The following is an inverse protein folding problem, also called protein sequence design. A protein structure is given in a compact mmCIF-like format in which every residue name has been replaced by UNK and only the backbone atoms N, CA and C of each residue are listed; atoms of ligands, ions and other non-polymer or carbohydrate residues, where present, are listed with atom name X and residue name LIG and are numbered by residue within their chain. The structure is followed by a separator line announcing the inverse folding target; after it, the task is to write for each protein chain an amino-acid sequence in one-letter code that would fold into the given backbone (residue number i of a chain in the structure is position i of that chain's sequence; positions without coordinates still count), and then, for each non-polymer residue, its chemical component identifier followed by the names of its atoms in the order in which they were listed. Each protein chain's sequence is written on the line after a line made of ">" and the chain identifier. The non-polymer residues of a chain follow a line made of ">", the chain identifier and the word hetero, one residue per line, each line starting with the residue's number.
data_IF_584542535539
#
_entry.id   IF_584542535539
#
_cell.length_a   1.000
_cell.length_b   1.000
_cell.length_c   1.000
_cell.angle_alpha   90.00
_cell.angle_beta   90.00
_cell.angle_gamma   90.00
#
_symmetry.space_group_name_H-M   'P 1'
#
loop_
_entity.id
_entity.type
_entity.pdbx_description
1 polymer ?
#
# COMPACT_ATOMS: atom_id res chain seq x y z
N UNK A 1 8.41 -18.65 21.91
CA UNK A 1 8.04 -19.11 20.80
C UNK A 1 7.18 -19.82 20.40
N UNK A 2 6.09 -19.83 21.52
CA UNK A 2 4.74 -21.06 21.39
C UNK A 2 3.61 -19.56 20.89
N UNK A 3 4.04 -18.36 21.21
CA UNK A 3 3.35 -17.35 20.52
C UNK A 3 3.26 -16.98 19.36
N UNK A 4 4.54 -16.85 18.80
CA UNK A 4 4.54 -16.56 16.87
C UNK A 4 4.34 -17.74 15.83
N UNK A 5 3.95 -19.15 16.79
CA UNK A 5 3.69 -19.92 15.70
C UNK A 5 1.81 -19.98 15.75
N UNK A 6 1.03 -18.66 16.48
CA UNK A 6 -0.36 -18.48 16.40
C UNK A 6 -0.65 -17.40 15.75
N UNK A 7 0.25 -16.62 14.95
CA UNK A 7 -0.03 -15.89 14.06
C UNK A 7 -0.16 -16.17 12.50
N UNK A 8 -1.29 -16.36 11.71
CA UNK A 8 -1.13 -16.44 10.11
C UNK A 8 -0.47 -15.45 9.42
N UNK A 9 0.08 -16.30 8.11
CA UNK A 9 0.65 -15.60 7.05
C UNK A 9 -0.15 -14.17 6.70
N UNK A 10 -1.41 -14.08 6.46
CA UNK A 10 -2.66 -13.54 6.22
C UNK A 10 -2.47 -12.27 7.54
N UNK A 11 -2.26 -12.48 8.75
CA UNK A 11 -2.29 -11.45 9.90
C UNK A 11 -0.95 -10.90 9.91
N UNK A 12 0.07 -11.55 9.84
CA UNK A 12 1.22 -10.60 10.00
C UNK A 12 1.60 -9.74 8.45
N UNK A 13 0.97 -9.60 7.54
CA UNK A 13 1.02 -9.37 6.35
C UNK A 13 0.63 -7.76 6.41
N UNK A 14 -1.06 -8.34 7.24
CA UNK A 14 -2.15 -6.93 7.64
C UNK A 14 -1.35 -6.56 8.42
N UNK A 15 -0.44 -6.94 9.41
CA UNK A 15 0.45 -5.96 10.73
C UNK A 15 0.85 -4.88 9.92
N UNK A 16 2.02 -5.57 9.46
CA UNK A 16 2.96 -5.06 8.95
C UNK A 16 2.80 -3.92 7.56
N UNK A 17 1.82 -3.92 6.70
CA UNK A 17 1.55 -3.05 5.80
C UNK A 17 0.76 -2.28 6.09
N UNK A 18 -0.40 -2.34 7.40
CA UNK A 18 -1.05 -1.80 8.22
C UNK A 18 -0.25 -0.83 9.50
N UNK A 19 0.83 -1.38 9.77
CA UNK A 19 1.89 -0.67 10.59
C UNK A 19 2.20 0.74 9.56
N UNK A 20 3.07 0.38 8.68
CA UNK A 20 3.53 0.82 7.25
C UNK A 20 2.89 2.06 6.84
N UNK A 21 1.33 1.86 6.82
CA UNK A 21 0.37 3.09 5.91
C UNK A 21 0.35 4.04 7.01
N UNK A 22 -0.20 3.51 8.41
CA UNK A 22 -0.29 4.31 9.38
C UNK A 22 0.54 5.35 9.55
N UNK A 23 2.23 5.09 9.69
CA UNK A 23 3.26 5.75 9.78
C UNK A 23 3.31 6.88 8.34
N UNK A 24 3.12 6.05 6.90
CA UNK A 24 3.65 6.67 5.77
C UNK A 24 2.31 7.44 5.86
N UNK A 25 0.89 7.69 5.73
CA UNK A 25 -0.27 8.55 6.13
C UNK A 25 0.12 9.25 6.73
N UNK A 26 0.03 9.17 8.10
CA UNK A 26 0.49 9.93 9.57
C UNK A 26 1.47 11.23 8.62
N UNK A 27 2.79 10.69 8.13
CA UNK A 27 3.75 11.82 7.58
C UNK A 27 3.22 12.52 6.26
N UNK A 28 2.12 12.04 5.68
CA UNK A 28 2.33 12.50 4.77
C UNK A 28 1.12 13.51 4.78
N UNK A 29 0.45 13.37 5.82
CA UNK A 29 -0.51 14.70 6.50
C UNK A 29 0.41 15.63 7.11
N UNK A 30 1.07 15.33 8.02
CA UNK A 30 1.62 15.95 8.65
C UNK A 30 2.78 17.23 8.54
N UNK A 31 3.65 16.15 7.14
CA UNK A 31 4.61 17.17 6.24
C UNK A 31 4.83 16.64 5.49
N UNK A 32 3.68 16.87 4.42
CA UNK A 32 3.33 17.47 2.72
C UNK A 32 4.78 17.77 2.12
N UNK A 33 5.20 18.83 2.32
CA UNK A 33 6.57 19.36 1.60
C UNK A 33 7.24 18.61 1.32
N UNK A 34 8.03 17.97 2.69
CA UNK A 34 8.70 16.81 2.56
C UNK A 34 8.70 15.60 1.60
N UNK A 35 7.26 15.47 0.84
CA UNK A 35 6.81 14.38 -0.09
C UNK A 35 6.87 14.70 -1.32
N UNK A 36 7.17 16.27 -1.69
CA UNK A 36 6.60 17.25 -2.83
C UNK A 36 8.37 16.19 -4.18
N UNK A 37 9.00 16.17 -3.40
CA UNK A 37 10.51 15.77 -4.16
C UNK A 37 9.72 14.14 -4.63
N UNK A 38 8.75 13.43 -4.38
CA UNK A 38 8.34 12.32 -4.95
C UNK A 38 7.89 11.99 -5.87
N UNK A 39 6.98 13.23 -6.09
CA UNK A 39 5.80 13.25 -7.31
C UNK A 39 6.96 13.85 -8.74
N UNK A 40 6.80 13.17 -9.86
CA UNK A 40 7.18 13.64 -11.31
C UNK A 40 6.52 15.19 -11.59
N UNK A 41 7.41 15.85 -11.82
CA UNK A 41 7.41 16.80 -11.93
C UNK A 41 6.14 17.41 -13.32
N UNK A 42 5.87 16.46 -14.27
CA UNK A 42 4.73 16.05 -15.02
C UNK A 42 3.20 15.97 -14.25
N UNK A 43 3.92 15.26 -13.51
CA UNK A 43 2.04 14.85 -12.64
C UNK A 43 2.01 16.00 -11.15
N UNK A 44 2.71 16.81 -11.18
CA UNK A 44 2.45 18.18 -10.38
C UNK A 44 1.95 19.18 -11.42
N UNK A 45 2.74 19.30 -12.04
CA UNK A 45 1.60 20.08 -12.90
C UNK A 45 -0.12 19.81 -13.08
N UNK A 46 0.18 18.44 -13.51
CA UNK A 46 -1.82 18.16 -14.01
C UNK A 46 -2.44 18.23 -12.24
N UNK A 47 -1.80 17.73 -11.16
CA UNK A 47 -2.65 17.87 -9.55
C UNK A 47 -2.88 19.71 -9.52
N UNK A 48 -1.95 20.44 -10.23
CA UNK A 48 -1.60 21.50 -9.95
C UNK A 48 -3.06 22.84 -10.63
N UNK A 49 -3.55 22.00 -11.54
CA UNK A 49 -5.01 22.75 -12.05
C UNK A 49 -6.34 22.05 -11.17
N UNK A 50 -6.05 21.35 -10.77
CA UNK A 50 -7.55 21.09 -10.10
C UNK A 50 -7.22 21.20 -8.17
N UNK A 51 -5.89 21.08 -7.48
CA UNK A 51 -5.84 21.14 -6.38
C UNK A 51 -4.31 21.45 -6.19
N UNK A 52 -3.97 21.96 -4.35
CA UNK A 52 -2.36 22.26 -4.50
C UNK A 52 -1.51 21.28 -3.88
N UNK A 53 -0.52 21.05 -4.69
CA UNK A 53 0.52 19.57 -4.31
C UNK A 53 0.20 19.33 -3.02
N UNK A 54 0.18 20.49 -1.79
CA UNK A 54 0.24 19.72 -0.82
C UNK A 54 -1.02 18.71 -0.10
N UNK A 55 -2.34 19.62 -0.78
CA UNK A 55 -3.37 19.31 -0.63
C UNK A 55 -3.60 17.43 -1.22
N UNK A 56 -3.15 17.25 -2.52
CA UNK A 56 -3.12 16.02 -2.89
C UNK A 56 -2.62 15.26 -1.97
N UNK A 57 -0.98 15.49 -1.82
CA UNK A 57 -0.28 14.22 -0.24
C UNK A 57 -0.85 14.61 0.87
N UNK A 58 -1.29 15.57 1.10
CA UNK A 58 -2.46 15.09 2.97
C UNK A 58 -3.73 14.18 2.24
N UNK A 59 -4.13 14.32 1.12
CA UNK A 59 -5.25 13.52 1.06
C UNK A 59 -4.82 12.05 0.61
N UNK A 60 -3.46 11.80 -0.15
CA UNK A 60 -3.22 10.40 -0.58
C UNK A 60 -3.08 9.90 0.70
N UNK A 61 -2.54 11.06 2.19
CA UNK A 61 -1.94 10.33 3.58
C UNK A 61 -3.18 9.89 3.88
N UNK A 62 -4.04 10.45 3.65
CA UNK A 62 -5.57 10.21 4.79
C UNK A 62 -6.22 9.02 3.73
N UNK A 63 -6.18 8.71 2.74
CA UNK A 63 -6.12 7.53 1.80
C UNK A 63 -5.63 6.70 2.28
N UNK A 64 -4.01 6.22 2.77
CA UNK A 64 -3.07 5.38 3.54
C UNK A 64 -3.70 4.95 5.34
N UNK A 65 -3.94 6.12 5.58
CA UNK A 65 -4.96 6.07 7.12
C UNK A 65 -5.92 4.83 7.05
N UNK A 66 -6.63 5.50 5.88
CA UNK A 66 -7.61 4.45 6.21
C UNK A 66 -7.67 3.43 5.73
N UNK A 67 -6.75 2.59 4.96
CA UNK A 67 -6.13 1.40 4.68
C UNK A 67 -5.10 0.93 5.47
N UNK A 68 -4.60 1.68 6.49
CA UNK A 68 -4.44 1.19 7.44
C UNK A 68 -5.22 0.50 8.93
N UNK A 69 -6.15 1.18 8.67
CA UNK A 69 -7.52 1.18 9.43
C UNK A 69 -7.95 -0.24 9.45
N UNK A 70 -8.08 -0.74 8.13
CA UNK A 70 -8.81 -1.49 7.42
C UNK A 70 -7.89 -2.87 7.78
N UNK A 71 -6.55 -2.80 7.11
CA UNK A 71 -5.96 -3.60 7.32
C UNK A 71 -5.42 -4.34 8.91
N UNK A 72 -5.66 -3.56 10.15
CA UNK A 72 -5.56 -3.46 10.94
C UNK A 72 -7.14 -4.18 12.31
N UNK A 73 -7.92 -3.92 11.53
CA UNK A 73 -9.17 -3.95 11.98
C UNK A 73 -9.25 -5.57 11.92
N UNK A 74 -9.70 -5.84 13.12
CA UNK A 74 -9.56 -7.68 13.24
C UNK A 74 -11.31 -8.25 12.52
N UNK A 75 -12.28 -7.05 12.42
CA UNK A 75 -13.27 -7.20 12.19
C UNK A 75 -13.69 -6.62 10.90
N UNK A 76 -12.98 -6.02 10.10
CA UNK A 76 -12.80 -5.81 8.74
C UNK A 76 -13.32 -7.21 7.71
N UNK A 77 -14.13 -6.92 6.91
CA UNK A 77 -14.60 -7.89 6.37
C UNK A 77 -13.75 -8.62 5.28
N UNK A 78 -13.00 -9.56 4.80
CA UNK A 78 -12.02 -9.98 4.17
C UNK A 78 -12.28 -9.50 2.54
N UNK A 79 -13.02 -9.31 2.01
CA UNK A 79 -13.34 -8.39 0.58
C UNK A 79 -12.28 -7.28 0.93
N UNK A 80 -13.00 -6.28 1.94
CA UNK A 80 -12.24 -5.35 1.57
C UNK A 80 -10.28 -5.45 2.15
N UNK A 81 -10.66 -6.09 2.63
CA UNK A 81 -9.18 -6.45 3.02
C UNK A 81 -7.71 -6.82 1.34
N UNK A 82 -9.32 -7.62 0.90
CA UNK A 82 -8.54 -8.21 -0.53
C UNK A 82 -8.40 -7.33 -1.56
N UNK A 83 -9.30 -5.82 -1.23
CA UNK A 83 -8.99 -5.08 -2.33
C UNK A 83 -8.13 -3.81 -2.16
N UNK A 84 -8.15 -3.55 -0.49
CA UNK A 84 -6.75 -2.53 -0.23
C UNK A 84 -5.72 -3.02 -0.05
N UNK A 85 -5.23 -4.66 -0.15
CA UNK A 85 -4.30 -5.41 -0.80
C UNK A 85 -4.27 -5.45 -2.37
N UNK A 86 -4.90 -5.44 -3.15
CA UNK A 86 -4.83 -5.02 -4.41
C UNK A 86 -4.23 -3.49 -4.68
N UNK A 87 -4.92 -2.83 -4.26
CA UNK A 87 -4.91 -1.10 -4.26
C UNK A 87 -3.34 -1.05 -3.70
N UNK A 88 -2.45 -1.44 -2.54
CA UNK A 88 -1.86 -1.60 -2.67
C UNK A 88 -0.89 -2.34 -3.41
N UNK A 89 -0.77 -3.15 -3.56
CA UNK A 89 0.18 -3.58 -4.80
C UNK A 89 -0.07 -2.83 -5.99
N UNK A 90 -1.07 -2.37 -6.64
CA UNK A 90 -1.14 -1.19 -8.19
C UNK A 90 -0.10 0.16 -7.51
N UNK A 91 -0.50 0.61 -6.34
CA UNK A 91 0.29 1.57 -6.00
C UNK A 91 1.94 0.95 -5.70
N UNK A 92 2.54 0.51 -5.16
CA UNK A 92 3.67 -0.33 -5.01
C UNK A 92 4.49 -0.89 -6.51
N UNK A 93 3.24 -1.12 -7.54
CA UNK A 93 3.87 -1.28 -8.89
C UNK A 93 3.95 0.02 -9.60
N UNK A 94 2.99 1.31 -9.72
CA UNK A 94 3.38 2.00 -10.11
C UNK A 94 4.41 3.34 -8.94
N UNK A 95 4.60 3.28 -8.24
CA UNK A 95 6.36 4.06 -7.48
C UNK A 95 7.04 3.34 -8.14
N UNK A 96 7.33 1.90 -8.59
CA UNK A 96 8.31 1.08 -9.17
C UNK A 96 8.39 1.60 -10.34
N UNK A 97 7.35 1.33 -11.38
CA UNK A 97 7.15 2.07 -12.33
C UNK A 97 8.38 3.22 -12.53
N UNK A 98 7.60 4.38 -11.66
CA UNK A 98 7.84 6.04 -12.29
C UNK A 98 9.33 5.72 -11.41
N UNK A 99 9.68 5.25 -10.37
CA UNK A 99 11.57 5.21 -9.84
C UNK A 99 12.14 4.89 -11.02
N UNK A 100 11.70 3.83 -11.84
CA UNK A 100 12.67 3.29 -12.96
C UNK A 100 12.58 3.92 -14.19
N UNK A 101 11.97 5.47 -14.30
CA UNK A 101 12.07 6.01 -15.82
C UNK A 101 13.17 6.98 -15.34
N UNK A 102 13.92 7.71 -15.93
CA UNK A 102 15.22 8.63 -15.86
C UNK A 102 15.15 9.96 -15.77
N UNK A 103 14.20 10.02 -14.42
CA UNK A 103 13.74 11.49 -13.88
C UNK A 103 13.90 12.66 -12.80
N UNK A 104 15.05 11.32 -11.91
CA UNK A 104 15.96 11.72 -10.92
C UNK A 104 16.52 10.53 -10.38
N UNK A 105 18.03 11.13 -9.43
CA UNK A 105 18.62 10.31 -9.15
C UNK A 105 18.25 9.74 -7.66
N UNK A 106 17.46 10.47 -6.96
CA UNK A 106 16.99 10.01 -5.72
C UNK A 106 16.02 8.55 -6.26
N UNK A 107 15.57 7.79 -7.12
CA UNK A 107 14.65 7.07 -7.40
C UNK A 107 14.94 5.68 -6.56
N UNK A 108 16.38 5.65 -6.57
CA UNK A 108 17.52 4.21 -6.57
C UNK A 108 17.58 3.66 -5.18
N UNK A 109 17.07 4.88 -3.80
CA UNK A 109 16.72 4.82 -2.63
C UNK A 109 15.24 4.17 -2.31
N UNK A 110 14.29 4.92 -3.16
CA UNK A 110 12.66 4.35 -2.58
C UNK A 110 12.48 3.09 -3.37
N UNK A 111 13.40 2.26 -4.58
CA UNK A 111 12.98 1.54 -5.10
C UNK A 111 13.22 0.07 -4.55
N UNK A 112 14.59 -0.16 -3.95
CA UNK A 112 14.37 -1.29 -2.71
C UNK A 112 14.05 -1.76 -1.77
N UNK A 113 13.30 -0.52 -0.75
CA UNK A 113 12.04 -0.40 0.11
C UNK A 113 11.09 -1.38 -0.86
N UNK A 114 10.21 -0.97 -1.71
CA UNK A 114 9.15 -0.76 -2.23
C UNK A 114 8.99 -2.18 -3.08
N UNK A 115 9.97 -2.90 -3.30
CA UNK A 115 9.73 -4.37 -3.91
C UNK A 115 9.41 -5.39 -3.05
N UNK A 116 10.19 -4.94 -1.67
CA UNK A 116 9.29 -6.04 -0.29
C UNK A 116 7.93 -5.85 0.11
N UNK A 117 6.97 -4.65 -0.44
CA UNK A 117 6.22 -4.05 0.43
C UNK A 117 5.21 -4.27 -1.01
N UNK A 118 5.69 -4.54 -2.43
CA UNK A 118 5.00 -4.83 -3.33
C UNK A 118 4.64 -6.50 -3.25
N UNK A 119 5.65 -7.27 -3.02
CA UNK A 119 5.52 -8.66 -2.44
C UNK A 119 4.90 -9.14 -1.43
N UNK A 120 4.58 -8.62 -0.74
CA UNK A 120 4.03 -8.01 0.61
C UNK A 120 2.56 -7.82 0.58
N UNK A 121 2.19 -7.10 -0.23
CA UNK A 121 0.65 -6.35 -0.27
C UNK A 121 0.41 -7.52 -2.12
N UNK A 122 1.08 -8.03 -2.56
CA UNK A 122 0.75 -9.31 -3.65
C UNK A 122 0.46 -10.62 -3.47
N UNK A 123 1.12 -10.80 -2.05
CA UNK A 123 0.93 -12.28 -1.54
C UNK A 123 0.00 -12.00 -0.37
N UNK A 124 -0.23 -11.02 0.36
CA UNK A 124 -1.57 -10.74 1.23
C UNK A 124 -3.31 -10.82 -0.05
N UNK A 125 -2.66 -10.24 -1.34
CA UNK A 125 -4.14 -10.51 -2.44
C UNK A 125 -4.38 -11.95 -2.72
N UNK A 126 -3.10 -12.42 -2.71
CA UNK A 126 -3.35 -14.15 -3.51
C UNK A 126 -3.74 -14.88 -2.40
N UNK A 127 -3.48 -14.94 -0.83
CA UNK A 127 -4.02 -15.38 0.14
C UNK A 127 -5.44 -15.08 0.40
N UNK A 128 -6.14 -14.06 0.41
CA UNK A 128 -7.33 -13.58 0.12
C UNK A 128 -8.30 -14.06 -1.21
N UNK A 129 -7.18 -14.02 -2.34
CA UNK A 129 -8.15 -14.64 -3.11
C UNK A 129 -8.60 -16.27 -3.06
N UNK A 130 -7.48 -16.55 -2.79
CA UNK A 130 -7.47 -18.75 -2.66
C UNK A 130 -8.62 -18.73 -1.54
N UNK A 131 -8.84 -18.02 -0.38
CA UNK A 131 -9.86 -17.81 0.75
C UNK A 131 -11.40 -17.76 0.06
N UNK A 132 -11.33 -17.06 -1.09
CA UNK A 132 -13.14 -16.96 -1.80
C UNK A 132 -13.01 -18.08 -2.26
N UNK A 133 -12.22 -18.82 -3.47
CA UNK A 133 -12.58 -20.38 -3.82
C UNK A 133 -13.18 -21.17 -2.88
N UNK A 134 -14.67 -21.78 -2.86
CA UNK A 134 -14.96 -22.75 -2.23
C UNK A 134 -14.31 -24.12 -2.78
N UNK A 135 -14.11 -25.17 -2.49
CA UNK A 135 -13.83 -26.60 -3.32
C UNK A 135 -14.84 -27.01 -3.91
N UNK A 136 -15.70 -26.58 -4.72
CA UNK A 136 -16.81 -26.77 -5.94
C UNK A 136 -16.12 -28.19 -6.47
N UNK A 137 -14.70 -28.33 -6.34
CA UNK A 137 -14.32 -29.91 -7.42
C UNK A 137 -13.98 -31.00 -6.64
N UNK A 138 -14.92 -31.37 -5.91
CA UNK A 138 -14.49 -32.73 -5.45
C UNK A 138 -16.82 -32.80 -5.27
N UNK A 139 -17.40 -33.08 -6.22
CA UNK A 139 -18.31 -33.94 -6.40
C UNK A 139 -18.50 -34.28 -7.77
N UNK A 140 -17.60 -35.39 -8.23
CA UNK A 140 -17.76 -35.68 -10.22
C UNK A 140 -17.38 -37.22 -9.26
#
# INVERSE_FOLDING_TARGET
>A
MKFLMRISPEWSLRITLGAMYLYSGQDLIRHPSAWTWAIPFWLRELISKVMTVDAYIRFQGAVEVVFALVLLAWFARPVLVKWIALLSTLEFAAILALAFMPFSEANFLITFRDIGLLGASLALFFILLAKEKPLTSTMQ
#
